data_IF_108944685279
#
_entry.id   IF_108944685279
#
_cell.length_a   1.000
_cell.length_b   1.000
_cell.length_c   1.000
_cell.angle_alpha   90.00
_cell.angle_beta   90.00
_cell.angle_gamma   90.00
#
_symmetry.space_group_name_H-M   'P 1'
#
loop_
_entity.id
_entity.type
_entity.pdbx_description
1 polymer ?
#
# COMPACT_ATOMS: atom_id res chain seq x y z
N UNK A 1 -11.24 -20.65 -22.58
CA UNK A 1 -11.38 -19.16 -23.89
C UNK A 1 -12.42 -18.50 -24.40
N UNK A 2 -13.98 -19.35 -24.01
CA UNK A 2 -15.21 -19.60 -24.92
C UNK A 2 -15.81 -18.66 -24.30
N UNK A 3 -16.09 -17.77 -23.07
CA UNK A 3 -16.82 -17.36 -22.76
C UNK A 3 -16.82 -15.52 -22.58
N UNK A 4 -16.26 -15.12 -23.38
CA UNK A 4 -15.33 -13.77 -23.81
C UNK A 4 -16.73 -13.33 -24.54
N UNK A 5 -17.05 -14.13 -25.53
CA UNK A 5 -17.97 -13.89 -26.58
C UNK A 5 -19.71 -14.08 -26.72
N UNK A 6 -20.10 -14.48 -25.41
CA UNK A 6 -21.11 -14.84 -24.73
C UNK A 6 -21.94 -14.13 -24.09
N UNK A 7 -23.25 -14.03 -23.87
CA UNK A 7 -23.92 -13.08 -23.20
C UNK A 7 -23.66 -13.33 -21.74
N UNK A 8 -23.01 -14.30 -21.26
CA UNK A 8 -22.69 -14.23 -19.87
C UNK A 8 -21.12 -13.29 -19.84
N UNK A 9 -20.44 -13.20 -20.84
CA UNK A 9 -19.28 -12.54 -21.05
C UNK A 9 -19.69 -11.29 -20.60
N UNK A 10 -20.38 -10.14 -21.28
CA UNK A 10 -21.14 -9.40 -21.57
C UNK A 10 -21.44 -8.75 -20.18
N UNK A 11 -22.72 -9.72 -20.05
CA UNK A 11 -22.94 -9.90 -18.42
C UNK A 11 -22.10 -9.41 -17.56
N UNK A 12 -21.43 -10.36 -17.48
CA UNK A 12 -20.22 -10.28 -16.61
C UNK A 12 -19.39 -8.87 -16.37
N UNK A 13 -19.16 -8.74 -17.88
CA UNK A 13 -18.79 -6.97 -17.72
C UNK A 13 -19.77 -5.82 -17.35
N UNK A 14 -20.91 -6.39 -17.83
CA UNK A 14 -21.88 -5.06 -17.06
C UNK A 14 -21.78 -4.77 -15.79
N UNK A 15 -21.85 -6.43 -14.96
CA UNK A 15 -22.15 -6.41 -13.84
C UNK A 15 -20.92 -5.72 -12.75
N UNK A 16 -19.70 -5.98 -13.90
CA UNK A 16 -18.20 -5.75 -13.10
C UNK A 16 -18.56 -3.65 -13.23
N UNK A 17 -18.64 -2.84 -14.17
CA UNK A 17 -19.20 -1.51 -14.49
C UNK A 17 -19.66 -1.06 -12.96
N UNK A 18 -20.60 -1.60 -13.32
CA UNK A 18 -21.78 -1.25 -11.60
C UNK A 18 -21.37 -1.79 -10.44
N UNK A 19 -20.47 -2.73 -10.28
CA UNK A 19 -19.98 -2.56 -8.69
C UNK A 19 -18.47 -1.61 -8.89
N UNK A 20 -18.19 -0.93 -10.01
CA UNK A 20 -16.99 0.24 -10.03
C UNK A 20 -18.03 0.97 -9.59
N UNK A 21 -18.98 1.46 -10.11
CA UNK A 21 -19.76 2.92 -10.01
C UNK A 21 -20.26 2.80 -8.59
N UNK A 22 -20.74 1.49 -8.32
CA UNK A 22 -20.99 1.74 -6.41
C UNK A 22 -19.54 2.50 -5.62
N UNK A 23 -18.68 1.65 -5.57
CA UNK A 23 -17.76 1.51 -5.13
C UNK A 23 -17.16 3.52 -5.33
N UNK A 24 -17.35 4.05 -6.61
CA UNK A 24 -16.88 4.93 -6.55
C UNK A 24 -17.80 6.00 -5.47
N UNK A 25 -19.51 6.39 -5.95
CA UNK A 25 -20.14 6.95 -5.04
C UNK A 25 -20.46 6.61 -3.65
N UNK A 26 -19.39 5.42 -2.73
CA UNK A 26 -19.47 5.02 -1.71
C UNK A 26 -19.54 6.11 -0.27
N UNK A 27 -18.77 7.32 -0.97
CA UNK A 27 -19.24 8.78 -0.06
C UNK A 27 -20.89 9.24 -0.19
N UNK A 28 -21.51 9.00 -0.85
CA UNK A 28 -23.03 8.83 -1.09
C UNK A 28 -24.20 7.99 -0.45
N UNK A 29 -23.47 6.77 -0.77
CA UNK A 29 -24.45 5.31 -0.75
C UNK A 29 -24.42 5.12 0.74
N UNK A 30 -23.16 5.42 1.59
CA UNK A 30 -22.96 4.81 2.89
C UNK A 30 -22.55 3.80 3.32
N UNK A 31 -22.57 2.90 2.18
CA UNK A 31 -22.08 1.28 1.97
C UNK A 31 -20.54 0.90 2.01
N UNK A 32 -20.22 0.54 2.66
CA UNK A 32 -18.45 -0.28 2.51
C UNK A 32 -18.17 -0.73 1.28
N UNK A 33 -17.07 -0.35 0.63
CA UNK A 33 -16.96 -1.10 -0.79
C UNK A 33 -17.12 -2.33 -0.81
N UNK A 34 -16.56 -2.86 0.65
CA UNK A 34 -16.28 -4.91 0.26
C UNK A 34 -17.56 -5.44 0.30
N UNK A 35 -18.83 -4.48 0.64
CA UNK A 35 -20.75 -5.21 0.45
C UNK A 35 -20.91 -5.10 -1.26
N UNK A 36 -20.88 -4.13 -1.86
CA UNK A 36 -21.18 -4.65 -3.51
C UNK A 36 -20.17 -5.09 -3.98
N UNK A 37 -18.89 -5.14 -3.90
CA UNK A 37 -18.05 -6.20 -4.74
C UNK A 37 -18.23 -7.59 -4.33
N UNK A 38 -18.19 -7.93 -2.94
CA UNK A 38 -18.66 -9.02 -2.63
C UNK A 38 -20.07 -9.63 -3.36
N UNK A 39 -21.30 -9.10 -3.07
CA UNK A 39 -22.16 -9.43 -3.90
C UNK A 39 -22.45 -9.21 -5.30
N UNK A 40 -21.56 -8.29 -6.18
CA UNK A 40 -21.77 -8.41 -7.30
C UNK A 40 -20.55 -9.18 -7.92
N UNK A 41 -19.17 -9.25 -7.24
CA UNK A 41 -18.56 -10.96 -7.29
C UNK A 41 -19.46 -12.04 -7.65
N UNK A 42 -20.20 -12.14 -6.14
CA UNK A 42 -21.23 -13.87 -5.97
C UNK A 42 -22.34 -13.83 -7.49
N UNK A 43 -22.88 -12.82 -7.90
CA UNK A 43 -23.94 -12.71 -8.89
C UNK A 43 -23.23 -13.26 -10.16
N UNK A 44 -21.58 -12.04 -10.80
CA UNK A 44 -20.81 -12.93 -11.87
C UNK A 44 -20.53 -14.28 -11.71
N UNK A 45 -20.57 -14.85 -10.27
CA UNK A 45 -19.52 -16.52 -10.31
C UNK A 45 -21.13 -17.29 -10.21
N UNK A 46 -22.41 -17.09 -9.63
CA UNK A 46 -23.76 -16.91 -10.30
C UNK A 46 -24.01 -17.73 -11.88
N UNK A 47 -24.02 -16.45 -12.47
CA UNK A 47 -24.37 -16.62 -13.63
C UNK A 47 -22.91 -17.53 -14.96
N UNK A 48 -21.95 -16.79 -14.07
CA UNK A 48 -20.78 -17.95 -14.93
C UNK A 48 -21.36 -19.51 -14.68
N UNK A 49 -21.21 -19.89 -13.13
CA UNK A 49 -21.69 -21.70 -12.74
C UNK A 49 -22.92 -21.73 -13.87
N UNK A 50 -23.90 -21.46 -14.15
CA UNK A 50 -25.37 -21.76 -14.72
C UNK A 50 -24.78 -21.50 -16.01
N UNK A 51 -24.37 -21.21 -16.69
CA UNK A 51 -23.77 -21.22 -17.82
C UNK A 51 -22.87 -22.46 -18.78
N UNK A 52 -21.84 -22.55 -17.47
CA UNK A 52 -20.84 -23.71 -17.74
C UNK A 52 -21.61 -24.96 -17.73
N UNK A 53 -22.73 -24.81 -16.74
CA UNK A 53 -23.58 -26.10 -16.43
C UNK A 53 -24.80 -26.54 -17.62
N UNK A 54 -24.79 -25.71 -18.25
CA UNK A 54 -26.36 -25.23 -19.36
C UNK A 54 -25.34 -25.90 -20.58
N UNK A 55 -24.37 -25.53 -21.15
CA UNK A 55 -23.31 -25.56 -22.33
C UNK A 55 -22.42 -26.92 -22.65
N UNK A 56 -22.54 -27.61 -21.62
CA UNK A 56 -21.75 -28.91 -22.25
C UNK A 56 -20.56 -29.20 -20.84
N UNK A 57 -20.88 -29.44 -19.67
CA UNK A 57 -19.75 -30.10 -18.99
C UNK A 57 -19.21 -31.18 -19.24
N UNK A 58 -18.38 -31.39 -20.18
CA UNK A 58 -17.98 -32.22 -20.88
C UNK A 58 -15.81 -31.91 -20.32
N UNK A 59 -15.78 -30.97 -20.04
CA UNK A 59 -14.60 -30.51 -19.73
C UNK A 59 -14.46 -29.64 -18.06
N UNK A 60 -14.60 -30.34 -17.19
CA UNK A 60 -15.10 -30.18 -15.94
C UNK A 60 -13.77 -29.80 -14.86
N UNK A 61 -13.26 -28.55 -15.43
CA UNK A 61 -12.12 -28.14 -15.18
C UNK A 61 -12.16 -26.33 -15.21
N UNK A 62 -12.51 -25.88 -16.26
CA UNK A 62 -12.21 -24.18 -16.74
C UNK A 62 -12.66 -23.67 -15.27
N UNK A 63 -13.84 -22.72 -15.31
CA UNK A 63 -14.44 -22.06 -13.98
C UNK A 63 -13.87 -22.84 -12.43
N UNK A 64 -14.31 -23.77 -11.87
CA UNK A 64 -14.11 -24.42 -10.90
C UNK A 64 -12.08 -24.72 -10.61
N UNK A 65 -11.60 -25.38 -11.54
CA UNK A 65 -10.34 -24.88 -11.79
C UNK A 65 -9.54 -23.50 -11.13
N UNK A 66 -10.16 -22.61 -12.32
CA UNK A 66 -10.00 -21.28 -11.89
C UNK A 66 -10.39 -20.84 -10.05
N UNK A 67 -11.63 -20.91 -9.54
CA UNK A 67 -12.05 -20.36 -8.71
C UNK A 67 -11.37 -21.04 -7.46
N UNK A 68 -10.94 -22.38 -7.48
CA UNK A 68 -9.99 -22.94 -6.69
C UNK A 68 -8.54 -21.92 -6.55
N UNK A 69 -8.10 -21.73 -8.21
CA UNK A 69 -6.83 -21.20 -7.80
C UNK A 69 -6.92 -19.80 -7.36
N UNK A 70 -8.22 -19.08 -7.66
CA UNK A 70 -8.34 -17.84 -7.05
C UNK A 70 -8.58 -17.58 -5.82
N UNK A 71 -9.06 -18.82 -4.85
CA UNK A 71 -9.49 -19.18 -3.57
C UNK A 71 -7.76 -18.99 -2.93
N UNK A 72 -7.11 -19.98 -3.94
CA UNK A 72 -5.94 -20.41 -3.23
C UNK A 72 -4.75 -18.99 -3.04
N UNK A 73 -5.01 -18.48 -4.15
CA UNK A 73 -4.45 -17.14 -3.97
C UNK A 73 -4.57 -16.42 -3.50
N UNK A 74 -5.85 -15.70 -3.30
CA UNK A 74 -6.94 -14.84 -2.30
C UNK A 74 -6.02 -15.53 -0.57
N UNK A 75 -6.09 -16.91 -0.50
CA UNK A 75 -5.68 -17.02 1.14
C UNK A 75 -4.37 -16.66 1.39
N UNK A 76 -3.53 -17.44 0.05
CA UNK A 76 -1.92 -17.19 0.62
C UNK A 76 -1.42 -15.61 0.82
N UNK A 77 -2.12 -14.87 -0.46
CA UNK A 77 -2.69 -13.13 0.21
C UNK A 77 -3.03 -12.73 1.69
N UNK A 78 -4.53 -13.56 1.84
CA UNK A 78 -4.18 -13.27 3.34
C UNK A 78 -3.90 -13.72 4.28
N UNK A 79 -3.60 -14.97 4.46
CA UNK A 79 -2.35 -15.06 5.50
C UNK A 79 -1.02 -14.59 5.52
N UNK A 80 -0.61 -14.33 4.69
CA UNK A 80 0.61 -13.55 4.59
C UNK A 80 0.21 -12.23 5.14
N UNK A 81 -0.65 -11.11 4.77
CA UNK A 81 -1.09 -10.18 5.07
C UNK A 81 -1.34 -10.68 6.87
N UNK A 82 -2.05 -11.43 7.19
CA UNK A 82 -2.50 -10.87 9.04
C UNK A 82 -1.34 -11.24 9.41
N UNK A 83 -0.15 -11.74 8.96
CA UNK A 83 1.19 -12.12 9.46
C UNK A 83 2.04 -11.28 9.79
N UNK A 84 2.06 -10.57 8.39
CA UNK A 84 2.58 -9.30 8.07
C UNK A 84 1.83 -8.01 9.19
N UNK A 85 0.52 -7.71 9.05
CA UNK A 85 -0.02 -6.60 9.72
C UNK A 85 0.28 -6.87 11.06
N UNK A 86 0.05 -8.96 11.79
CA UNK A 86 0.12 -8.73 13.01
C UNK A 86 1.74 -8.65 13.84
N UNK A 87 2.63 -8.60 12.94
CA UNK A 87 3.96 -7.94 12.90
C UNK A 87 4.31 -6.46 13.16
N UNK A 88 3.18 -5.73 12.49
CA UNK A 88 3.37 -3.95 12.35
C UNK A 88 2.39 -3.76 13.74
N UNK A 89 1.26 -4.46 13.83
CA UNK A 89 0.97 -3.98 15.50
C UNK A 89 1.41 -4.20 16.68
N UNK A 90 2.25 -4.79 16.72
CA UNK A 90 3.04 -5.64 17.67
C UNK A 90 4.22 -4.40 17.46
N UNK A 91 4.97 -4.28 16.45
CA UNK A 91 6.01 -2.88 16.37
C UNK A 91 4.90 -1.39 16.73
N UNK A 92 4.02 -1.28 16.42
CA UNK A 92 2.98 -0.39 17.00
C UNK A 92 2.68 -0.02 18.67
N UNK A 93 2.81 -1.42 18.93
CA UNK A 93 2.19 -2.01 20.19
C UNK A 93 3.33 -1.51 21.46
N UNK A 94 4.39 -1.51 20.95
CA UNK A 94 5.98 -1.37 21.70
C UNK A 94 6.43 -0.41 21.54
N UNK A 95 5.38 0.36 20.92
CA UNK A 95 5.42 2.25 21.09
C UNK A 95 7.12 2.51 20.37
N UNK A 96 7.76 1.57 18.77
CA UNK A 96 9.02 1.76 18.17
C UNK A 96 8.61 2.90 17.22
N UNK A 97 7.65 3.40 16.88
CA UNK A 97 7.50 4.11 15.62
C UNK A 97 7.03 5.78 16.82
N UNK A 98 6.52 5.27 17.81
CA UNK A 98 6.72 6.79 19.06
C UNK A 98 7.80 7.05 19.31
N UNK A 99 8.78 6.30 19.73
CA UNK A 99 10.34 6.33 20.39
C UNK A 99 11.58 6.65 18.53
N UNK A 100 10.79 6.08 17.89
CA UNK A 100 11.44 6.64 16.38
C UNK A 100 11.03 8.60 16.32
N UNK A 101 10.28 8.61 16.31
CA UNK A 101 9.63 10.07 16.37
C UNK A 101 10.26 11.14 17.64
N UNK A 102 10.45 10.50 19.22
CA UNK A 102 10.96 11.21 20.24
C UNK A 102 12.46 11.36 19.78
N UNK A 103 12.93 10.06 19.41
CA UNK A 103 14.22 10.29 18.65
C UNK A 103 14.74 11.42 17.70
N UNK A 104 13.97 11.63 16.82
CA UNK A 104 14.07 12.34 15.50
C UNK A 104 13.90 13.91 16.23
N UNK A 105 13.19 14.01 16.90
CA UNK A 105 12.59 15.53 17.60
C UNK A 105 13.70 16.07 18.51
N UNK A 106 13.98 14.82 19.26
CA UNK A 106 15.59 15.27 20.53
C UNK A 106 16.92 15.52 19.72
N UNK A 107 17.13 15.14 18.48
CA UNK A 107 18.40 15.53 17.51
C UNK A 107 17.98 16.89 17.01
N UNK A 108 17.02 18.03 17.22
CA UNK A 108 17.25 19.34 17.00
C UNK A 108 17.59 19.80 15.75
N UNK A 109 17.19 18.76 14.56
CA UNK A 109 17.77 18.88 13.19
C UNK A 109 16.57 20.04 12.80
N UNK A 110 17.93 21.10 11.51
CA UNK A 110 17.12 21.71 10.74
C UNK A 110 16.32 21.45 9.48
N UNK A 111 15.13 22.01 9.35
CA UNK A 111 14.72 21.49 8.33
C UNK A 111 14.97 20.78 7.47
N UNK A 112 16.16 21.20 6.76
CA UNK A 112 16.89 20.33 5.30
C UNK A 112 17.25 19.07 6.16
N UNK A 113 17.99 18.94 7.31
CA UNK A 113 18.54 18.00 7.95
C UNK A 113 17.37 16.83 7.94
N UNK A 114 16.18 17.72 8.33
CA UNK A 114 14.95 16.73 8.99
C UNK A 114 14.19 16.35 7.71
N UNK A 115 14.10 17.16 6.76
CA UNK A 115 13.45 16.69 5.35
C UNK A 115 14.53 15.22 4.77
N UNK A 116 15.47 15.34 4.92
CA UNK A 116 16.67 13.80 4.37
C UNK A 116 16.38 12.83 5.13
N UNK A 117 16.17 13.20 6.52
CA UNK A 117 16.32 11.91 7.71
C UNK A 117 14.81 11.40 7.59
N UNK A 118 13.33 12.09 7.43
CA UNK A 118 12.69 10.93 7.14
C UNK A 118 12.31 10.56 5.94
N UNK A 119 12.57 11.38 4.66
CA UNK A 119 12.93 10.49 3.34
C UNK A 119 13.61 9.50 3.25
N UNK A 120 14.51 9.26 4.13
CA UNK A 120 15.43 8.18 4.05
C UNK A 120 15.04 7.29 5.09
N UNK A 121 14.60 7.53 6.21
CA UNK A 121 13.59 6.60 7.31
C UNK A 121 12.69 5.76 6.67
N UNK A 122 11.55 6.44 5.84
CA UNK A 122 10.40 6.10 5.34
C UNK A 122 11.11 5.37 4.11
N UNK A 123 12.00 5.72 3.10
CA UNK A 123 12.30 4.75 2.23
C UNK A 123 12.91 3.24 2.96
N UNK A 124 13.55 3.47 3.56
CA UNK A 124 14.13 1.84 4.38
C UNK A 124 12.95 1.15 5.52
N UNK A 125 12.18 1.89 5.46
CA UNK A 125 11.11 1.49 6.40
C UNK A 125 9.83 0.68 5.87
N UNK A 126 9.61 1.22 4.06
CA UNK A 126 8.39 0.89 3.91
C UNK A 126 8.10 -0.39 3.58
N UNK A 127 9.85 -0.97 2.74
CA UNK A 127 9.89 -2.69 2.59
C UNK A 127 9.49 -3.22 3.86
N UNK A 128 9.37 -2.83 5.13
CA UNK A 128 9.24 -3.44 6.70
C UNK A 128 7.91 -3.45 6.94
N UNK A 129 7.69 -1.99 6.96
CA UNK A 129 6.07 -2.00 7.09
C UNK A 129 5.06 -1.30 6.13
N UNK A 130 4.05 -1.46 5.87
CA UNK A 130 3.05 -0.90 4.99
C UNK A 130 3.55 0.19 4.59
N UNK A 131 3.25 0.67 3.06
CA UNK A 131 3.46 1.94 2.56
C UNK A 131 2.69 3.15 3.34
N UNK A 132 1.31 3.35 3.43
CA UNK A 132 0.38 3.81 4.15
C UNK A 132 0.65 3.68 5.97
N UNK A 133 1.43 2.84 5.99
CA UNK A 133 1.72 2.91 8.07
C UNK A 133 3.07 4.31 7.95
N UNK A 134 4.04 3.55 7.36
CA UNK A 134 5.25 3.97 6.95
C UNK A 134 5.17 6.08 6.27
N UNK A 135 4.12 6.34 5.69
CA UNK A 135 3.81 7.79 5.24
C UNK A 135 3.24 8.47 6.18
N UNK A 136 2.22 7.49 6.90
CA UNK A 136 1.80 8.33 8.36
C UNK A 136 2.43 9.02 9.50
N UNK A 137 3.02 7.64 9.60
CA UNK A 137 4.38 7.73 10.82
C UNK A 137 4.98 9.48 10.51
N UNK A 138 5.81 9.25 9.82
CA UNK A 138 6.62 9.92 9.75
C UNK A 138 5.81 11.57 9.28
N UNK A 139 5.45 11.61 8.24
CA UNK A 139 4.14 12.38 8.09
C UNK A 139 3.90 13.42 9.75
N UNK A 140 3.30 12.46 10.46
CA UNK A 140 3.02 12.76 12.04
C UNK A 140 4.59 13.64 12.60
N UNK A 141 5.51 13.16 12.27
CA UNK A 141 7.07 13.37 12.44
C UNK A 141 6.76 14.57 12.19
N UNK A 142 7.18 14.87 11.00
CA UNK A 142 7.36 16.17 9.83
C UNK A 142 6.02 17.03 9.97
N UNK A 143 5.25 16.89 10.41
CA UNK A 143 3.99 17.89 11.71
C UNK A 143 4.36 18.00 12.39
N UNK A 144 4.75 17.87 13.62
CA UNK A 144 4.85 18.03 15.02
C UNK A 144 6.35 19.08 14.88
N UNK A 145 7.51 18.75 14.31
CA UNK A 145 8.75 19.20 14.01
C UNK A 145 8.23 20.92 13.05
N UNK A 146 7.19 21.02 11.97
CA UNK A 146 7.21 21.76 11.26
C UNK A 146 6.63 22.97 11.86
N UNK A 147 6.30 22.98 13.11
CA UNK A 147 6.07 24.33 13.85
C UNK A 147 4.55 24.99 13.10
N UNK A 148 3.85 24.32 12.27
CA UNK A 148 2.78 25.21 11.16
C UNK A 148 3.33 25.36 9.87
N UNK A 149 4.67 25.14 9.58
CA UNK A 149 5.65 25.68 8.46
C UNK A 149 4.88 25.16 6.93
N UNK A 150 4.04 25.52 6.52
CA UNK A 150 3.38 25.59 5.11
C UNK A 150 4.31 24.83 3.87
N UNK A 151 5.45 25.85 3.99
CA UNK A 151 6.55 25.62 2.91
C UNK A 151 7.50 24.60 3.74
N UNK A 152 7.50 23.98 4.26
CA UNK A 152 7.80 22.70 4.98
C UNK A 152 7.51 21.50 4.77
N UNK A 153 6.15 21.54 5.52
CA UNK A 153 5.26 20.84 5.78
C UNK A 153 4.85 19.81 3.95
N UNK A 154 4.40 20.57 3.24
CA UNK A 154 4.01 20.71 2.08
C UNK A 154 4.92 19.53 0.87
N UNK A 155 6.85 19.53 1.14
CA UNK A 155 7.39 19.29 0.55
C UNK A 155 7.66 18.32 1.35
N UNK A 156 8.07 17.80 2.52
CA UNK A 156 8.38 17.15 2.94
C UNK A 156 6.88 16.05 3.50
N UNK A 157 5.46 16.13 3.40
CA UNK A 157 4.61 15.14 2.94
C UNK A 157 4.66 13.94 1.40
N UNK A 158 4.91 15.23 0.35
CA UNK A 158 5.50 14.86 -0.49
C UNK A 158 6.44 13.93 -0.62
N UNK A 159 7.66 14.27 -0.35
CA UNK A 159 8.73 13.47 0.09
C UNK A 159 8.52 12.20 0.68
N UNK A 160 7.82 11.60 1.81
CA UNK A 160 7.50 10.84 2.25
C UNK A 160 6.74 9.98 1.89
N UNK A 161 5.74 10.73 1.28
CA UNK A 161 4.54 9.45 -0.04
C UNK A 161 5.66 8.97 -0.94
N UNK A 162 6.23 9.58 -1.47
CA UNK A 162 6.95 9.02 -2.90
C UNK A 162 8.30 8.25 -2.58
N UNK A 163 9.21 8.68 -1.13
CA UNK A 163 9.52 7.68 -0.27
C UNK A 163 8.98 6.39 0.24
N UNK A 164 7.94 6.22 0.63
CA UNK A 164 7.30 5.11 0.90
C UNK A 164 6.80 4.01 0.01
N UNK A 165 6.23 4.99 -1.17
CA UNK A 165 6.06 3.87 -2.30
C UNK A 165 7.54 3.84 -3.06
N UNK A 166 8.45 4.38 -3.20
CA UNK A 166 9.79 3.73 -3.50
C UNK A 166 10.24 2.58 -2.78
N UNK A 167 10.09 2.71 -1.66
CA UNK A 167 10.85 1.69 -0.64
C UNK A 167 10.08 0.73 -0.72
N UNK A 168 9.40 0.33 -0.64
CA UNK A 168 8.69 -0.48 -0.80
C UNK A 168 8.33 -1.63 -2.35
N UNK A 169 8.66 -1.06 -3.27
CA UNK A 169 8.80 -1.49 -4.65
C UNK A 169 9.95 -2.59 -4.77
N UNK A 170 10.95 -2.43 -3.61
CA UNK A 170 12.41 -3.10 -3.58
C UNK A 170 11.97 -4.60 -2.95
N UNK A 171 10.78 -4.91 -2.25
CA UNK A 171 10.70 -6.02 -1.00
C UNK A 171 9.09 -6.57 -1.62
N UNK A 172 9.25 -8.00 -1.90
CA UNK A 172 7.59 -8.29 -1.61
C UNK A 172 6.65 -7.96 -0.84
N UNK A 173 6.92 -7.62 0.73
CA UNK A 173 6.72 -7.13 2.10
C UNK A 173 6.06 -5.77 1.47
N UNK A 174 6.20 -4.79 0.71
CA UNK A 174 6.18 -3.22 0.82
C UNK A 174 4.98 -2.79 0.38
N UNK A 175 4.42 -3.12 -0.73
CA UNK A 175 3.01 -3.53 -1.41
C UNK A 175 2.67 -4.29 -1.37
N UNK A 176 1.15 -3.96 -1.23
CA UNK A 176 0.10 -5.42 -1.87
C UNK A 176 0.61 -5.57 -3.09
N UNK A 177 0.39 -4.54 -4.65
CA UNK A 177 0.99 -5.19 -5.54
C UNK A 177 2.19 -6.03 -5.88
N UNK A 178 3.33 -5.56 -5.10
CA UNK A 178 4.65 -6.47 -5.22
C UNK A 178 4.32 -7.98 -4.61
N UNK A 179 3.25 -7.88 -3.37
CA UNK A 179 3.10 -9.34 -2.99
C UNK A 179 2.39 -10.14 -3.46
N UNK A 180 1.88 -9.07 -4.92
CA UNK A 180 0.92 -10.51 -5.43
C UNK A 180 1.43 -10.76 -6.90
N UNK A 181 2.39 -10.60 -7.37
CA UNK A 181 3.61 -10.43 -7.86
C UNK A 181 4.28 -11.95 -7.78
N UNK A 182 4.37 -11.77 -6.05
CA UNK A 182 5.48 -12.37 -5.63
C UNK A 182 4.81 -13.84 -5.46
N UNK A 183 3.65 -13.69 -4.38
CA UNK A 183 2.52 -15.20 -4.18
C UNK A 183 1.97 -16.14 -5.64
N UNK A 184 2.04 -14.71 -6.88
CA UNK A 184 1.85 -15.70 -7.72
C UNK A 184 3.00 -16.48 -8.55
N UNK A 185 4.22 -16.53 -8.09
CA UNK A 185 5.34 -16.88 -8.59
C UNK A 185 6.06 -16.60 -9.66
N UNK A 186 5.78 -15.49 -9.77
CA UNK A 186 5.93 -14.84 -11.15
C UNK A 186 7.64 -13.92 -10.96
N UNK A 187 8.22 -13.56 -9.68
CA UNK A 187 9.40 -13.42 -9.62
C UNK A 187 9.85 -13.80 -7.87
N UNK A 188 10.73 -14.19 -8.14
CA UNK A 188 11.34 -14.70 -7.19
C UNK A 188 12.39 -13.58 -5.80
N UNK A 189 12.22 -13.67 -4.45
CA UNK A 189 12.51 -12.87 -3.61
C UNK A 189 13.75 -11.72 -4.07
N UNK A 190 14.38 -12.58 -4.39
CA UNK A 190 15.81 -12.07 -4.88
C UNK A 190 15.81 -11.27 -6.16
N UNK A 191 14.82 -11.37 -7.04
CA UNK A 191 15.06 -10.71 -8.13
C UNK A 191 13.87 -9.55 -7.86
N UNK A 192 13.64 -8.99 -6.52
CA UNK A 192 13.13 -7.51 -6.41
C UNK A 192 14.44 -6.31 -5.76
N UNK A 193 15.47 -7.23 -5.89
CA UNK A 193 16.61 -6.40 -5.37
C UNK A 193 17.68 -5.96 -6.72
N UNK A 194 16.92 -6.51 -8.17
CA UNK A 194 17.02 -5.80 -9.53
C UNK A 194 16.52 -3.97 -9.09
N UNK A 195 15.27 -3.60 -8.12
CA UNK A 195 14.26 -2.66 -8.36
C UNK A 195 14.81 -1.67 -7.25
N UNK A 196 16.35 -2.33 -6.41
CA UNK A 196 16.86 -0.91 -5.28
C UNK A 196 16.97 0.07 -6.07
N UNK A 197 18.22 -0.23 -6.98
CA UNK A 197 18.62 1.00 -7.66
C UNK A 197 16.99 1.92 -8.14
N UNK A 198 17.14 1.30 -9.46
CA UNK A 198 15.56 2.28 -9.94
C UNK A 198 14.64 2.79 -8.63
N UNK A 199 14.28 2.31 -7.55
CA UNK A 199 13.69 2.71 -6.75
C UNK A 199 14.84 4.28 -5.79
N UNK A 200 15.81 3.78 -5.78
CA UNK A 200 16.46 4.96 -5.09
C UNK A 200 16.32 5.70 -6.09
N UNK A 201 16.77 6.06 -6.90
CA UNK A 201 16.77 7.05 -8.03
C UNK A 201 15.56 7.33 -8.12
N UNK A 202 14.05 6.64 -8.25
CA UNK A 202 12.58 7.20 -8.48
C UNK A 202 12.62 8.32 -7.11
N UNK A 203 13.25 7.65 -5.71
CA UNK A 203 12.93 8.93 -5.00
C UNK A 203 14.21 10.13 -4.63
N UNK A 204 15.36 9.52 -5.00
CA UNK A 204 16.29 10.68 -5.02
C UNK A 204 16.14 11.79 -5.68
N UNK A 205 15.32 11.82 -7.20
CA UNK A 205 15.65 12.72 -8.22
C UNK A 205 14.63 13.87 -7.63
N UNK A 206 13.30 13.50 -7.03
CA UNK A 206 12.20 14.16 -6.55
C UNK A 206 12.29 15.04 -5.50
N UNK A 207 13.50 14.32 -4.33
CA UNK A 207 13.62 14.76 -3.25
C UNK A 207 14.84 15.58 -3.42
N UNK A 208 15.74 15.64 -3.84
CA UNK A 208 16.94 16.26 -4.38
C UNK A 208 16.03 17.54 -5.28
N UNK A 209 15.17 17.77 -5.81
CA UNK A 209 14.51 19.07 -6.57
C UNK A 209 13.94 19.77 -5.27
N UNK A 210 13.10 18.94 -4.72
CA UNK A 210 12.21 19.66 -3.69
C UNK A 210 12.95 20.11 -2.32
N UNK A 211 14.48 19.61 -1.90
CA UNK A 211 15.36 19.79 -1.13
C UNK A 211 15.83 21.39 -0.94
N UNK A 212 15.66 21.70 -2.55
CA UNK A 212 16.17 23.13 -2.62
C UNK A 212 15.16 24.04 -2.57
N UNK A 213 14.11 23.80 -2.33
CA UNK A 213 12.57 24.86 -1.86
C UNK A 213 12.81 24.66 -0.62
N UNK A 214 13.21 24.06 0.21
CA UNK A 214 12.96 23.65 1.55
C UNK A 214 13.54 24.99 2.14
N UNK A 215 12.88 25.38 3.16
CA UNK A 215 13.10 26.89 3.79
C UNK A 215 14.56 26.80 4.80
N UNK A 216 15.36 27.52 5.17
CA UNK A 216 16.96 27.75 6.10
C UNK A 216 16.15 28.07 7.10
N UNK A 217 16.80 26.97 8.14
CA UNK A 217 16.16 27.32 9.50
C UNK A 217 15.78 26.12 10.47
N UNK A 218 15.63 26.21 11.75
CA UNK A 218 15.49 25.02 13.04
C UNK A 218 13.87 25.33 13.47
N UNK A 219 13.65 24.33 13.55
CA UNK A 219 12.18 24.36 13.97
C UNK A 219 12.09 24.53 15.37
N UNK A 220 11.25 24.93 16.22
CA UNK A 220 11.40 25.47 17.49
C UNK A 220 10.87 24.16 18.62
N UNK A 221 12.81 23.81 19.09
CA UNK A 221 12.54 22.60 19.82
C UNK A 221 11.23 22.94 21.09
N UNK A 222 10.23 21.92 20.92
CA UNK A 222 9.62 21.86 22.08
C UNK A 222 9.99 20.60 22.68
N UNK A 223 10.58 20.12 24.17
CA UNK A 223 11.05 18.63 24.43
C UNK A 223 9.42 17.93 24.54
N UNK A 224 9.52 17.20 24.20
CA UNK A 224 8.83 15.89 24.05
C UNK A 224 9.62 14.63 24.31
N UNK A 225 9.84 14.46 25.40
CA UNK A 225 11.00 13.12 26.15
C UNK A 225 9.50 12.01 26.29
N UNK A 226 9.19 10.85 25.44
CA UNK A 226 9.11 9.58 26.00
C UNK A 226 9.79 8.42 26.15
N UNK A 227 10.20 7.81 26.97
CA UNK A 227 10.41 6.50 26.65
C UNK A 227 9.98 5.52 26.53
N UNK A 228 10.58 4.10 25.48
CA UNK A 228 9.97 3.11 25.24
C UNK A 228 9.61 2.15 26.86
N UNK A 229 8.47 1.50 26.23
CA UNK A 229 8.09 0.53 27.43
C UNK A 229 8.40 -0.58 27.05
#
# INVERSE_FOLDING_TARGET
MYILNTWVGYLSLFLFIIAYILIIFEEKIHLKKSKPIVLVGCLMWLFIGIYERMHGGGHGSGAHEFLEHLIAEIGGLFFFLLVAMTYINTLTSLNVFQALRAWLLSKGMGFKSLFWATGILTFFLSPLADNLTSALLMSTVAFAVSDGNKKFIVPAFVNIVVAANAGGAWSPFGDITTLMVWTAGKVHTLDFLYLVLPSIVNWLIPAFIMSLFIPKGKPDAKEEVMAMK
#
